data_IF_794515588959
#
_entry.id   IF_794515588959
#
_cell.length_a   1.000
_cell.length_b   1.000
_cell.length_c   1.000
_cell.angle_alpha   90.00
_cell.angle_beta   90.00
_cell.angle_gamma   90.00
#
_symmetry.space_group_name_H-M   'P 1'
#
loop_
_entity.id
_entity.type
_entity.pdbx_description
1 polymer ?
#
# COMPACT_ATOMS: atom_id res chain seq x y z
N UNK A 1 -8.59 1.21 7.36
CA UNK A 1 -8.86 -0.03 6.40
C UNK A 1 -8.18 -1.41 6.95
N UNK A 2 -8.61 -2.43 6.67
CA UNK A 2 -8.26 -3.66 6.78
C UNK A 2 -8.25 -4.70 5.74
N UNK A 3 -7.31 -5.44 5.16
CA UNK A 3 -7.05 -6.45 4.38
C UNK A 3 -7.92 -7.45 4.45
N UNK A 4 -8.44 -8.20 3.61
CA UNK A 4 -9.13 -9.56 4.00
C UNK A 4 -8.29 -10.24 5.09
N UNK A 5 -9.16 -11.32 5.86
CA UNK A 5 -8.01 -11.83 6.74
C UNK A 5 -7.10 -12.77 6.26
N UNK A 6 -7.91 -13.36 5.06
CA UNK A 6 -7.21 -14.38 4.77
C UNK A 6 -5.63 -14.13 3.57
N UNK A 7 -5.96 -13.38 3.27
CA UNK A 7 -5.07 -12.50 2.45
C UNK A 7 -4.00 -12.23 2.96
N UNK A 8 -4.35 -11.34 4.48
CA UNK A 8 -3.33 -10.72 5.94
C UNK A 8 -2.62 -12.20 5.90
N UNK A 9 -3.18 -13.39 6.54
CA UNK A 9 -2.39 -14.64 6.84
C UNK A 9 -1.53 -14.85 5.47
N UNK A 10 -1.84 -14.78 4.24
CA UNK A 10 -1.09 -15.09 3.57
C UNK A 10 0.71 -14.09 3.14
N UNK A 11 0.39 -12.94 3.30
CA UNK A 11 1.07 -11.89 3.54
C UNK A 11 2.31 -12.46 4.14
N UNK A 12 1.78 -12.94 5.64
CA UNK A 12 2.14 -12.74 6.68
C UNK A 12 3.21 -14.17 6.83
N UNK A 13 2.57 -15.24 5.84
CA UNK A 13 3.19 -16.44 5.54
C UNK A 13 4.29 -16.36 4.57
N UNK A 14 4.38 -15.50 3.54
CA UNK A 14 5.25 -15.22 2.38
C UNK A 14 4.65 -15.78 1.33
N UNK A 15 4.05 -16.40 1.05
CA UNK A 15 3.16 -16.88 -0.03
C UNK A 15 3.23 -15.82 -1.14
N UNK A 16 3.61 -16.44 -2.39
CA UNK A 16 3.38 -15.48 -3.59
C UNK A 16 2.07 -15.56 -4.06
N UNK A 17 1.27 -13.73 -4.26
CA UNK A 17 0.07 -13.94 -4.75
C UNK A 17 -0.10 -13.60 -5.99
N UNK A 18 -0.59 -14.18 -6.91
CA UNK A 18 -1.11 -14.12 -8.40
C UNK A 18 -0.94 -12.59 -8.94
N UNK A 19 -0.37 -12.26 -10.18
CA UNK A 19 -0.25 -11.66 -10.76
C UNK A 19 -1.77 -11.42 -11.37
N UNK A 20 -2.56 -10.25 -11.46
CA UNK A 20 -4.17 -9.89 -11.74
C UNK A 20 -4.85 -10.56 -11.19
N UNK A 21 -4.51 -11.28 -9.76
CA UNK A 21 -5.83 -11.56 -8.69
C UNK A 21 -6.73 -10.57 -8.22
N UNK A 22 -7.65 -11.05 -7.57
CA UNK A 22 -8.67 -10.34 -6.87
C UNK A 22 -7.85 -9.53 -5.37
N UNK A 23 -6.92 -10.39 -4.61
CA UNK A 23 -5.99 -10.50 -3.44
C UNK A 23 -4.92 -9.15 -4.40
N UNK A 24 -4.24 -9.26 -5.14
CA UNK A 24 -2.79 -8.09 -5.17
C UNK A 24 -3.87 -6.87 -6.10
N UNK A 25 -5.09 -7.04 -6.57
CA UNK A 25 -6.05 -5.65 -6.21
C UNK A 25 -6.62 -5.19 -5.22
N UNK A 26 -7.01 -6.00 -4.64
CA UNK A 26 -7.37 -5.72 -3.32
C UNK A 26 -6.32 -4.73 -2.47
N UNK A 27 -4.76 -5.27 -2.49
CA UNK A 27 -3.84 -4.35 -1.64
C UNK A 27 -3.76 -3.21 -2.96
N UNK A 28 -3.88 -3.19 -3.94
CA UNK A 28 -3.77 -1.77 -4.89
C UNK A 28 -4.64 -1.15 -4.90
N UNK A 29 -5.83 -1.56 -4.42
CA UNK A 29 -7.76 -0.46 -4.01
C UNK A 29 -6.60 0.29 -2.35
N UNK A 30 -6.46 -0.99 -1.94
CA UNK A 30 -5.85 -0.35 -0.54
C UNK A 30 -5.11 0.78 -0.27
N UNK A 31 -4.11 0.32 -1.48
CA UNK A 31 -2.60 1.50 -1.30
C UNK A 31 -3.31 2.95 -1.74
N UNK A 32 -4.34 2.90 -2.74
CA UNK A 32 -4.79 4.23 -3.14
C UNK A 32 -5.33 4.82 -2.25
N UNK A 33 -6.80 4.22 -1.25
CA UNK A 33 -7.42 4.62 -0.51
C UNK A 33 -6.50 5.09 0.74
N UNK A 34 -5.35 4.51 1.33
CA UNK A 34 -4.99 5.16 1.78
C UNK A 34 -4.54 6.49 1.54
N UNK A 35 -3.30 6.51 0.86
CA UNK A 35 -3.37 7.91 -0.05
C UNK A 35 -3.91 8.95 0.18
N UNK A 36 -5.66 8.27 -0.08
CA UNK A 36 -6.63 9.75 -0.63
C UNK A 36 -6.91 9.82 0.93
N UNK A 37 -6.51 9.31 2.20
CA UNK A 37 -7.14 9.35 3.36
C UNK A 37 -6.29 10.26 3.61
N UNK A 38 -4.55 9.92 3.20
CA UNK A 38 -3.21 10.87 4.00
C UNK A 38 -3.41 12.70 2.85
N UNK A 39 -4.28 12.52 1.98
CA UNK A 39 -4.41 13.74 1.27
C UNK A 39 -5.64 14.37 2.13
N UNK A 40 -6.66 13.99 2.73
CA UNK A 40 -7.98 14.22 2.87
C UNK A 40 -7.22 14.89 4.21
N UNK A 41 -6.62 14.56 5.33
CA UNK A 41 -6.07 14.83 6.63
C UNK A 41 -5.09 15.67 6.36
N UNK A 42 -4.25 16.23 5.30
CA UNK A 42 -3.27 17.23 4.93
C UNK A 42 -4.30 18.18 4.64
N UNK A 43 -4.79 18.35 3.34
CA UNK A 43 -5.90 19.20 3.16
C UNK A 43 -6.87 19.89 4.81
N UNK A 44 -7.19 18.69 5.54
CA UNK A 44 -7.61 19.23 7.10
C UNK A 44 -6.44 20.30 8.14
N UNK A 45 -5.47 19.78 7.73
CA UNK A 45 -3.84 20.54 8.42
C UNK A 45 -3.52 21.74 7.74
N UNK A 46 -4.40 22.08 6.68
CA UNK A 46 -3.89 23.27 6.07
C UNK A 46 -2.66 23.37 5.14
N UNK A 47 -2.48 21.70 4.70
CA UNK A 47 -1.28 21.87 4.01
C UNK A 47 -1.70 20.80 2.91
N UNK A 48 -2.26 21.24 1.38
CA UNK A 48 -2.53 20.29 0.91
C UNK A 48 -1.47 19.81 0.03
N UNK A 49 -1.99 18.50 -0.72
CA UNK A 49 -0.72 18.05 -1.40
C UNK A 49 -1.81 16.91 -2.40
N UNK A 50 -0.86 16.69 -3.84
CA UNK A 50 -1.77 16.07 -4.61
C UNK A 50 -1.30 14.18 -4.13
N UNK A 51 -2.27 13.38 -4.20
CA UNK A 51 -1.75 11.79 -4.50
C UNK A 51 -0.95 11.31 -4.09
N UNK A 52 -0.50 11.86 -5.86
CA UNK A 52 1.07 10.90 -6.37
C UNK A 52 2.46 11.90 -5.52
N UNK A 53 1.68 13.34 -5.05
CA UNK A 53 3.13 13.69 -4.07
C UNK A 53 2.82 12.60 -2.56
N UNK A 54 1.95 12.54 -2.11
CA UNK A 54 1.74 11.81 -0.64
C UNK A 54 2.39 10.61 -1.11
N UNK A 55 2.08 9.89 -2.15
CA UNK A 55 2.23 8.57 -2.33
C UNK A 55 4.11 8.58 -2.42
N UNK A 56 4.94 9.51 -3.55
CA UNK A 56 6.16 9.66 -3.36
C UNK A 56 6.74 9.81 -2.30
N UNK A 57 6.26 10.60 -0.98
CA UNK A 57 7.08 11.48 0.11
C UNK A 57 7.13 9.53 0.72
N UNK A 58 5.33 9.11 1.14
CA UNK A 58 6.07 7.64 1.45
C UNK A 58 7.02 6.14 0.57
N UNK A 59 6.88 6.67 -0.38
CA UNK A 59 7.74 5.71 -0.68
C UNK A 59 9.31 6.65 -0.42
N UNK A 60 10.03 7.25 -0.25
CA UNK A 60 11.31 8.26 -0.09
C UNK A 60 11.49 7.64 1.59
N UNK A 61 10.44 7.79 2.49
CA UNK A 61 10.09 7.63 3.92
C UNK A 61 10.68 6.28 3.80
N UNK A 62 9.75 5.66 3.37
CA UNK A 62 9.94 3.82 3.48
C UNK A 62 11.54 3.20 3.00
N UNK A 63 12.44 3.64 2.36
CA UNK A 63 13.35 3.71 1.96
C UNK A 63 14.39 3.45 2.87
N UNK A 64 14.41 4.38 4.16
CA UNK A 64 14.98 4.34 5.76
C UNK A 64 14.52 3.52 6.41
N UNK A 65 12.88 2.69 6.58
CA UNK A 65 12.46 2.38 7.71
C UNK A 65 12.67 0.94 7.97
N UNK A 66 12.60 0.76 8.83
CA UNK A 66 12.52 -1.06 9.21
C UNK A 66 11.25 -1.52 9.44
N UNK A 67 10.77 -2.30 8.52
CA UNK A 67 9.28 -2.39 8.36
C UNK A 67 8.97 -3.55 9.16
N UNK A 68 8.37 -3.61 10.36
CA UNK A 68 7.73 -4.75 11.26
C UNK A 68 7.39 -6.03 10.33
N UNK A 69 6.05 -5.67 8.94
CA UNK A 69 5.30 -6.79 8.58
C UNK A 69 6.22 -7.00 7.30
N UNK A 70 6.05 -7.85 6.38
CA UNK A 70 6.63 -8.69 5.48
C UNK A 70 5.54 -7.80 4.17
N UNK A 71 6.28 -7.89 3.33
CA UNK A 71 6.03 -6.89 2.14
C UNK A 71 5.25 -8.10 1.38
N UNK A 72 4.14 -8.31 0.91
CA UNK A 72 3.23 -9.10 -0.36
C UNK A 72 4.49 -9.47 -1.32
N UNK A 73 3.81 -10.78 -1.76
CA UNK A 73 5.29 -11.24 -2.74
C UNK A 73 4.19 -11.41 -4.32
N UNK A 74 4.32 -10.60 -5.35
CA UNK A 74 3.88 -10.51 -6.77
C UNK A 74 4.85 -10.65 -7.05
N UNK A 75 4.95 -11.26 -8.60
CA UNK A 75 5.77 -11.38 -9.66
C UNK A 75 5.10 -11.17 -10.66
N UNK A 76 5.71 -10.10 -11.29
CA UNK A 76 5.41 -9.11 -12.31
C UNK A 76 6.06 -8.50 -13.25
N UNK A 77 6.01 -7.93 -14.25
CA UNK A 77 6.63 -7.15 -14.98
C UNK A 77 6.44 -5.71 -14.90
N UNK A 78 5.58 -5.41 -14.38
CA UNK A 78 4.64 -3.75 -14.19
C UNK A 78 5.29 -2.80 -13.18
N UNK A 79 6.79 -3.20 -12.39
CA UNK A 79 7.96 -2.90 -11.23
C UNK A 79 8.99 -3.55 -11.75
#
# INVERSE_FOLDING_TARGET
MILDPVLTARIDAHEEIPAGSDEEIEIRAATVQAVELLVGELARLRRPARAFEVDWMLWNLSQGMEVSFPYHRTLTIFY
#
